data_IF_722731557073
#
_entry.id   IF_722731557073
#
_cell.length_a   1.000
_cell.length_b   1.000
_cell.length_c   1.000
_cell.angle_alpha   90.00
_cell.angle_beta   90.00
_cell.angle_gamma   90.00
#
_symmetry.space_group_name_H-M   'P 1'
#
loop_
_entity.id
_entity.type
_entity.pdbx_description
1 polymer ?
#
# COMPACT_ATOMS: atom_id res chain seq x y z
N UNK A 1 -24.58 -17.49 26.91
CA UNK A 1 -23.42 -17.08 26.93
C UNK A 1 -24.07 -15.80 27.04
N UNK A 2 -24.08 -15.07 28.47
CA UNK A 2 -25.11 -14.02 29.17
C UNK A 2 -24.78 -12.63 28.63
N UNK A 3 -25.92 -12.26 28.34
CA UNK A 3 -25.86 -10.25 28.16
C UNK A 3 -24.79 -9.53 28.94
N UNK A 4 -25.14 -9.87 30.23
CA UNK A 4 -24.61 -9.44 31.28
C UNK A 4 -22.80 -9.79 31.28
N UNK A 5 -22.39 -10.42 30.81
CA UNK A 5 -20.57 -10.26 30.78
C UNK A 5 -20.13 -9.30 29.64
N UNK A 6 -21.22 -9.29 28.60
CA UNK A 6 -20.64 -7.87 27.71
C UNK A 6 -20.29 -6.76 28.23
N UNK A 7 -21.43 -5.78 29.58
CA UNK A 7 -21.64 -4.72 30.17
C UNK A 7 -20.01 -4.42 31.09
N UNK A 8 -19.22 -5.17 31.19
CA UNK A 8 -17.91 -5.17 31.94
C UNK A 8 -16.70 -5.04 30.99
N UNK A 9 -16.66 -4.92 29.66
CA UNK A 9 -15.81 -5.38 28.86
C UNK A 9 -15.29 -3.98 28.50
N UNK A 10 -14.32 -3.25 29.06
CA UNK A 10 -13.94 -1.80 28.23
C UNK A 10 -13.89 -1.50 27.29
N UNK A 11 -15.14 -0.23 26.76
CA UNK A 11 -14.66 -0.47 25.09
C UNK A 11 -13.83 -0.01 24.61
N UNK A 12 -12.28 0.08 25.07
CA UNK A 12 -10.89 -0.19 24.57
C UNK A 12 -10.80 -1.43 24.08
N UNK A 13 -10.80 -2.45 25.50
CA UNK A 13 -10.71 -4.06 25.06
C UNK A 13 -11.62 -4.68 23.79
N UNK A 14 -12.82 -4.40 23.33
CA UNK A 14 -13.30 -4.66 22.40
C UNK A 14 -12.88 -3.87 21.39
N UNK A 15 -12.20 -2.71 21.24
CA UNK A 15 -12.03 -1.79 19.88
C UNK A 15 -10.69 -2.08 19.15
N UNK A 16 -9.80 -3.20 20.38
CA UNK A 16 -8.50 -3.29 20.23
C UNK A 16 -8.90 -4.97 19.70
N UNK A 17 -9.70 -5.57 20.08
CA UNK A 17 -9.63 -7.30 19.90
C UNK A 17 -10.48 -7.28 18.43
N UNK A 18 -11.47 -6.14 18.36
CA UNK A 18 -11.97 -5.84 16.69
C UNK A 18 -10.82 -5.55 16.03
N UNK A 19 -10.12 -4.41 16.14
CA UNK A 19 -8.84 -4.23 15.54
C UNK A 19 -7.79 -5.17 14.96
N UNK A 20 -7.50 -6.34 16.02
CA UNK A 20 -6.95 -7.22 15.63
C UNK A 20 -7.18 -8.23 14.60
N UNK A 21 -8.49 -8.30 14.89
CA UNK A 21 -9.44 -9.23 14.13
C UNK A 21 -9.44 -9.01 12.64
N UNK A 22 -10.12 -7.69 12.68
CA UNK A 22 -9.53 -6.71 10.97
C UNK A 22 -8.23 -7.27 10.58
N UNK A 23 -7.52 -6.61 11.39
CA UNK A 23 -5.87 -6.82 10.88
C UNK A 23 -5.77 -8.33 10.44
N UNK A 24 -6.18 -8.98 11.52
CA UNK A 24 -5.57 -10.39 11.28
C UNK A 24 -6.51 -10.91 10.30
N UNK A 25 -7.81 -10.88 9.32
CA UNK A 25 -8.23 -11.20 8.50
C UNK A 25 -7.81 -10.26 7.52
N UNK A 26 -7.06 -9.20 7.02
CA UNK A 26 -6.48 -8.64 6.02
C UNK A 26 -5.50 -9.52 5.85
N UNK A 27 -4.60 -9.50 6.73
CA UNK A 27 -3.32 -9.94 6.71
C UNK A 27 -3.32 -11.24 5.52
N UNK A 28 -4.19 -12.55 6.73
CA UNK A 28 -4.45 -13.84 5.86
C UNK A 28 -4.92 -13.62 4.38
N UNK A 29 -6.01 -13.04 4.13
CA UNK A 29 -6.06 -12.53 2.77
C UNK A 29 -4.99 -11.87 1.80
N UNK A 30 -4.40 -11.50 2.60
CA UNK A 30 -2.99 -11.13 1.39
C UNK A 30 -1.71 -11.41 1.26
N UNK A 31 -1.42 -12.80 1.90
CA UNK A 31 -0.87 -13.33 1.94
C UNK A 31 -0.75 -14.80 0.64
N UNK A 32 -2.03 -14.32 -0.14
CA UNK A 32 -1.66 -15.00 -1.29
C UNK A 32 -1.03 -14.36 -2.34
N UNK A 33 -1.12 -13.39 -2.65
CA UNK A 33 -0.95 -12.21 -3.45
C UNK A 33 0.55 -11.89 -3.21
N UNK A 34 1.10 -12.08 -1.93
CA UNK A 34 2.62 -12.12 -1.51
C UNK A 34 3.43 -13.44 -1.75
N UNK A 35 2.72 -14.61 -1.34
CA UNK A 35 3.13 -15.76 -2.28
C UNK A 35 3.35 -16.14 -3.71
N UNK A 36 2.43 -15.37 -4.47
CA UNK A 36 2.23 -15.04 -6.02
C UNK A 36 3.63 -14.18 -6.20
N UNK A 37 4.06 -13.36 -5.77
CA UNK A 37 5.15 -12.47 -5.62
C UNK A 37 6.21 -13.17 -5.49
N UNK A 38 6.25 -13.86 -4.38
CA UNK A 38 8.02 -14.66 -4.12
C UNK A 38 8.54 -15.78 -5.16
N UNK A 39 7.11 -16.26 -5.67
CA UNK A 39 7.38 -17.38 -6.57
C UNK A 39 7.66 -16.72 -7.82
N UNK A 40 6.95 -15.87 -8.39
CA UNK A 40 7.35 -15.16 -10.14
C UNK A 40 7.98 -14.51 -10.23
N UNK A 41 8.96 -14.17 -8.87
CA UNK A 41 10.25 -13.37 -8.83
C UNK A 41 11.49 -13.92 -7.93
N UNK A 42 11.32 -15.00 -6.91
CA UNK A 42 12.11 -15.62 -6.23
C UNK A 42 13.59 -15.61 -6.94
N UNK A 43 13.37 -16.25 -7.96
CA UNK A 43 14.82 -16.75 -8.61
C UNK A 43 15.90 -15.42 -9.05
N UNK A 44 15.14 -14.01 -9.44
CA UNK A 44 15.96 -13.19 -9.53
C UNK A 44 17.16 -12.44 -8.10
N UNK A 45 15.89 -12.35 -7.21
CA UNK A 45 16.58 -11.97 -5.84
C UNK A 45 16.82 -13.17 -4.86
N UNK A 46 18.30 -13.64 -6.18
CA UNK A 46 19.29 -14.20 -4.52
C UNK A 46 19.72 -12.85 -3.86
N UNK A 47 19.68 -13.41 -2.19
CA UNK A 47 19.78 -12.29 -0.90
C UNK A 47 21.82 -12.44 -0.88
N UNK A 48 22.07 -11.43 -1.89
CA UNK A 48 23.23 -11.17 -1.54
C UNK A 48 23.67 -9.94 -1.13
N UNK A 49 23.41 -10.00 0.46
CA UNK A 49 23.59 -8.41 1.05
C UNK A 49 22.03 -7.58 1.72
N UNK A 50 21.74 -7.63 2.64
CA UNK A 50 20.25 -6.82 2.63
C UNK A 50 20.97 -5.35 3.44
N UNK A 51 22.24 -4.97 3.57
CA UNK A 51 23.12 -4.32 4.02
C UNK A 51 23.48 -3.04 2.63
N UNK A 52 23.09 -3.53 1.35
CA UNK A 52 23.47 -2.54 0.13
C UNK A 52 21.84 -1.52 -0.30
N UNK A 53 21.36 -1.72 0.81
CA UNK A 53 19.47 -1.36 0.48
C UNK A 53 19.94 0.52 0.48
N UNK A 54 20.97 1.16 1.78
CA UNK A 54 21.24 2.14 1.69
C UNK A 54 22.06 2.84 1.05
N UNK A 55 22.41 2.34 0.25
CA UNK A 55 23.82 2.74 -1.16
C UNK A 55 22.92 3.51 -1.93
N UNK A 56 22.66 5.08 -1.96
CA UNK A 56 22.41 5.62 -3.35
C UNK A 56 22.89 5.76 -4.45
N UNK A 57 23.25 4.45 -4.92
CA UNK A 57 24.08 4.54 -6.65
C UNK A 57 22.75 4.55 -7.47
N UNK A 58 22.59 5.63 -8.31
CA UNK A 58 22.09 6.10 -9.35
C UNK A 58 21.08 5.23 -10.24
N UNK A 59 20.97 3.86 -9.94
CA UNK A 59 20.45 2.51 -10.80
C UNK A 59 19.62 1.74 -10.44
N UNK A 60 18.78 2.04 -9.18
CA UNK A 60 18.26 0.86 -8.41
C UNK A 60 16.73 0.44 -9.18
N UNK A 61 16.16 -0.07 -9.68
CA UNK A 61 14.98 -0.09 -10.46
C UNK A 61 13.86 0.13 -9.07
N UNK A 62 13.18 1.17 -9.18
CA UNK A 62 12.05 1.35 -8.52
C UNK A 62 10.74 0.50 -8.44
N UNK A 63 11.23 -0.67 -9.05
CA UNK A 63 10.08 -1.80 -8.21
C UNK A 63 10.58 -2.30 -7.08
N UNK A 64 11.71 -2.65 -6.95
CA UNK A 64 12.56 -3.05 -5.50
C UNK A 64 12.09 -2.41 -4.30
N UNK A 65 12.52 -1.06 -4.47
CA UNK A 65 12.17 -0.26 -3.52
C UNK A 65 10.28 -0.48 -3.02
N UNK A 66 9.65 -0.60 -3.92
CA UNK A 66 8.31 -0.26 -3.32
C UNK A 66 7.79 -1.90 -2.99
N UNK A 67 8.75 -2.61 -3.06
CA UNK A 67 8.68 -4.21 -2.71
C UNK A 67 9.10 -4.26 -1.12
N UNK A 68 10.49 -3.83 -0.64
CA UNK A 68 10.98 -3.50 0.10
C UNK A 68 10.30 -2.71 1.53
N UNK A 69 9.85 -1.53 0.89
CA UNK A 69 8.36 -1.14 1.57
C UNK A 69 7.60 -1.58 2.02
N UNK A 70 6.74 -2.35 0.77
CA UNK A 70 5.58 -3.40 1.11
C UNK A 70 6.05 -4.56 2.16
N UNK A 71 6.89 -5.63 2.13
CA UNK A 71 7.51 -6.39 3.24
C UNK A 71 7.58 -5.27 4.40
N UNK A 72 8.43 -4.65 4.75
CA UNK A 72 8.81 -3.34 5.81
C UNK A 72 7.57 -3.02 6.48
N UNK A 73 6.76 -2.54 6.33
CA UNK A 73 5.43 -2.24 6.79
C UNK A 73 4.69 -3.13 7.35
N UNK A 74 4.30 -4.22 6.51
CA UNK A 74 3.58 -5.68 6.67
C UNK A 74 4.22 -6.20 7.94
N UNK A 75 4.69 -6.42 8.29
CA UNK A 75 5.77 -7.04 9.09
C UNK A 75 6.28 -5.67 10.48
N UNK A 76 6.44 -4.70 10.39
CA UNK A 76 6.39 -3.67 10.99
C UNK A 76 5.01 -3.83 11.88
N UNK A 77 3.73 -2.87 11.10
CA UNK A 77 2.40 -2.90 11.68
C UNK A 77 1.78 -4.24 12.26
N UNK A 78 2.91 -5.55 11.93
CA UNK A 78 2.08 -6.59 12.73
C UNK A 78 2.83 -6.70 14.23
N UNK A 79 4.43 -6.23 13.95
CA UNK A 79 4.88 -5.92 15.01
C UNK A 79 4.59 -5.21 15.98
N UNK A 80 4.07 -3.49 15.93
CA UNK A 80 3.14 -2.63 16.22
C UNK A 80 2.00 -3.47 17.48
N UNK A 81 1.53 -4.33 16.17
CA UNK A 81 0.19 -4.75 17.29
C UNK A 81 0.59 -5.78 17.62
N UNK A 82 1.33 -6.59 17.97
CA UNK A 82 1.44 -7.97 18.92
C UNK A 82 1.61 -7.28 19.62
N UNK A 83 2.95 -6.61 19.70
CA UNK A 83 4.00 -5.98 21.01
C UNK A 83 2.68 -4.85 21.84
N UNK A 84 1.53 -4.14 21.00
CA UNK A 84 1.24 -3.15 21.81
C UNK A 84 -0.13 -3.73 22.79
N UNK A 85 -0.71 -4.89 22.08
CA UNK A 85 -1.85 -5.71 22.76
C UNK A 85 -1.38 -6.57 23.73
N UNK A 86 0.16 -7.12 23.29
CA UNK A 86 0.89 -8.28 24.93
C UNK A 86 0.90 -7.22 25.95
N UNK A 87 1.35 -5.99 25.75
CA UNK A 87 2.08 -5.21 26.39
C UNK A 87 0.43 -4.77 27.55
N UNK A 88 -0.69 -4.87 26.66
CA UNK A 88 -2.18 -4.43 27.01
C UNK A 88 -3.06 -5.78 28.21
N UNK A 89 -2.62 -7.07 27.07
CA UNK A 89 -3.31 -8.14 27.66
C UNK A 89 -2.38 -8.35 28.64
N UNK A 90 -0.92 -9.00 29.01
CA UNK A 90 -0.32 -10.04 29.74
C UNK A 90 -0.29 -9.13 31.20
N UNK A 91 -0.85 -9.74 32.12
CA UNK A 91 -0.74 -9.41 33.65
C UNK A 91 0.55 -9.84 34.40
N UNK A 92 1.77 -10.41 33.62
CA UNK A 92 2.72 -10.84 34.66
C UNK A 92 4.17 -10.07 34.33
N UNK A 93 3.71 -8.93 33.77
CA UNK A 93 4.87 -7.80 33.74
C UNK A 93 5.40 -6.94 35.29
N UNK A 94 6.61 -7.59 35.48
CA UNK A 94 7.23 -6.78 36.57
C UNK A 94 7.71 -5.75 36.21
N UNK A 95 7.94 -4.60 37.61
CA UNK A 95 8.48 -3.42 37.29
C UNK A 95 9.80 -3.24 36.13
N UNK A 96 10.98 -4.24 36.43
CA UNK A 96 11.92 -4.24 35.99
C UNK A 96 11.60 -4.59 34.23
N UNK A 97 10.97 -5.25 33.95
CA UNK A 97 10.44 -5.83 32.60
C UNK A 97 9.65 -4.48 32.00
N UNK A 98 8.77 -4.15 32.89
CA UNK A 98 7.68 -3.08 31.56
C UNK A 98 8.94 -1.95 31.79
N UNK A 99 9.92 -1.60 32.63
CA UNK A 99 10.90 -0.43 31.97
C UNK A 99 11.23 -0.59 30.71
N UNK A 100 12.14 -2.25 30.85
CA UNK A 100 12.34 -2.22 29.02
C UNK A 100 11.62 -2.25 28.31
N UNK A 101 10.64 -2.85 28.29
CA UNK A 101 9.50 -2.94 27.42
C UNK A 101 8.30 -1.79 27.03
N UNK A 102 8.35 -0.77 28.15
CA UNK A 102 7.58 0.72 27.41
C UNK A 102 7.74 1.21 26.80
N UNK A 103 8.87 1.65 26.18
CA UNK A 103 9.46 2.22 24.70
C UNK A 103 9.39 1.11 23.64
N UNK A 104 9.44 0.15 23.67
CA UNK A 104 9.40 -0.59 22.27
C UNK A 104 8.15 -0.46 21.55
N UNK A 105 7.04 -0.75 22.28
CA UNK A 105 5.48 -0.21 21.49
C UNK A 105 5.60 1.26 20.58
N UNK A 106 6.40 1.97 21.41
CA UNK A 106 6.16 3.70 20.90
C UNK A 106 7.15 3.68 19.69
N UNK A 107 8.56 2.91 19.81
CA UNK A 107 10.01 3.35 18.67
C UNK A 107 9.49 2.39 17.50
N UNK A 108 8.62 0.84 17.96
CA UNK A 108 7.30 0.67 16.97
C UNK A 108 6.60 1.40 15.66
N UNK A 109 5.79 1.88 16.37
CA UNK A 109 5.08 3.04 16.10
C UNK A 109 5.47 3.89 14.95
N UNK A 110 6.77 4.81 15.73
CA UNK A 110 7.52 5.55 14.89
C UNK A 110 7.61 5.35 13.80
N UNK A 111 8.96 4.21 13.79
CA UNK A 111 9.00 3.38 12.73
C UNK A 111 7.83 2.74 11.78
N UNK A 112 6.76 2.45 12.04
CA UNK A 112 5.68 2.22 11.27
C UNK A 112 5.22 3.55 10.72
N UNK A 113 5.47 4.55 11.10
CA UNK A 113 4.93 5.92 10.70
C UNK A 113 5.92 6.45 9.84
N UNK A 114 7.21 6.63 9.60
CA UNK A 114 8.66 6.46 8.96
C UNK A 114 8.60 6.03 7.84
N UNK A 115 8.19 4.59 7.94
CA UNK A 115 7.69 3.69 6.50
C UNK A 115 6.75 3.98 5.50
N UNK A 116 5.59 5.00 6.43
CA UNK A 116 4.37 5.34 5.55
C UNK A 116 4.53 6.37 4.87
N UNK A 117 5.59 7.32 5.31
CA UNK A 117 5.41 8.89 4.86
C UNK A 117 6.67 8.12 3.55
N UNK A 118 7.46 7.14 4.11
CA UNK A 118 8.12 7.27 2.80
C UNK A 118 7.55 6.68 1.43
N UNK A 119 6.27 5.55 2.08
CA UNK A 119 5.74 5.03 0.61
C UNK A 119 4.58 6.29 0.20
N UNK A 120 4.28 7.29 1.19
CA UNK A 120 3.41 8.75 0.30
C UNK A 120 4.63 9.07 -0.32
N UNK A 121 5.40 9.71 0.47
CA UNK A 121 6.53 10.42 -0.49
C UNK A 121 6.79 9.90 -1.93
N UNK A 122 7.54 8.53 -1.98
CA UNK A 122 7.65 7.82 -3.38
C UNK A 122 6.44 8.17 -4.13
N UNK A 123 5.18 7.93 -3.70
CA UNK A 123 3.96 7.96 -4.58
C UNK A 123 4.28 9.56 -5.33
N UNK A 124 4.03 10.56 -4.05
CA UNK A 124 3.86 11.68 -4.84
C UNK A 124 5.38 11.94 -5.73
N UNK A 125 6.46 11.63 -5.74
CA UNK A 125 7.36 11.77 -6.85
C UNK A 125 7.22 10.92 -7.93
N UNK A 126 6.52 9.80 -8.14
CA UNK A 126 6.04 9.16 -9.07
C UNK A 126 5.17 10.27 -9.61
N UNK A 127 3.88 10.64 -9.32
CA UNK A 127 2.98 11.02 -9.84
C UNK A 127 3.83 12.73 -10.37
N UNK A 128 5.09 13.27 -10.24
CA UNK A 128 5.33 14.78 -10.02
C UNK A 128 5.71 14.67 -11.20
N UNK A 129 6.16 13.40 -12.55
CA UNK A 129 7.03 13.16 -13.78
C UNK A 129 8.31 12.70 -12.88
N UNK A 130 8.55 13.04 -11.99
CA UNK A 130 10.42 12.35 -11.76
C UNK A 130 11.24 13.44 -11.39
N UNK A 131 10.44 15.02 -11.23
CA UNK A 131 11.34 15.60 -11.43
C UNK A 131 12.57 15.91 -10.50
N UNK A 132 13.96 16.14 -10.47
CA UNK A 132 14.49 16.09 -9.53
C UNK A 132 14.29 17.07 -8.38
N UNK A 133 14.16 18.19 -8.69
CA UNK A 133 13.74 19.46 -7.42
C UNK A 133 12.45 18.81 -6.78
N UNK A 134 11.79 18.13 -7.01
CA UNK A 134 10.62 17.49 -6.45
C UNK A 134 11.09 16.28 -5.39
N UNK A 135 11.83 15.73 -6.11
CA UNK A 135 12.56 14.43 -5.46
C UNK A 135 13.38 15.23 -4.00
N UNK A 136 14.33 15.90 -4.16
CA UNK A 136 15.35 16.70 -3.05
C UNK A 136 14.44 17.25 -1.93
N UNK A 137 13.23 18.27 -2.59
CA UNK A 137 12.23 19.04 -1.50
C UNK A 137 11.90 17.62 -0.49
N UNK A 138 11.32 16.84 -1.39
CA UNK A 138 10.34 15.58 -1.04
C UNK A 138 11.32 14.94 0.70
N UNK A 139 12.70 14.56 -0.11
CA UNK A 139 13.36 13.77 0.66
C UNK A 139 14.19 14.73 2.33
N UNK A 140 13.90 15.94 1.71
CA UNK A 140 14.18 17.15 2.80
C UNK A 140 13.43 16.90 3.66
N UNK A 141 12.25 17.04 3.47
CA UNK A 141 11.04 17.45 4.17
C UNK A 141 10.34 16.05 5.19
N UNK A 142 10.82 15.27 4.04
CA UNK A 142 10.40 13.84 5.14
C UNK A 142 11.71 13.92 6.20
N UNK A 143 12.83 14.18 6.06
CA UNK A 143 13.57 13.94 7.11
C UNK A 143 13.28 14.74 7.80
N UNK A 144 13.33 16.08 8.10
CA UNK A 144 13.09 17.15 8.62
C UNK A 144 12.06 16.73 9.70
N UNK A 145 10.79 15.93 8.90
CA UNK A 145 9.58 15.96 9.73
C UNK A 145 9.81 14.72 10.36
N UNK A 146 10.33 13.07 9.95
CA UNK A 146 10.15 12.53 10.64
C UNK A 146 11.08 12.56 11.65
N UNK A 147 12.32 13.23 11.78
CA UNK A 147 13.34 13.75 12.88
C UNK A 147 12.17 14.54 14.34
N UNK A 148 11.49 15.45 13.73
CA UNK A 148 10.77 16.28 14.53
C UNK A 148 9.54 15.34 15.16
N UNK A 149 8.97 14.04 14.02
CA UNK A 149 8.23 12.98 14.87
C UNK A 149 8.79 12.08 15.93
N UNK A 150 10.37 11.67 15.84
CA UNK A 150 10.40 10.65 16.27
C UNK A 150 11.20 11.30 17.97
N UNK A 151 11.39 13.03 17.62
CA UNK A 151 11.53 13.36 18.99
C UNK A 151 10.66 13.72 19.56
N UNK A 152 9.65 14.23 19.25
CA UNK A 152 8.18 14.40 20.03
C UNK A 152 7.48 12.96 20.48
N UNK A 153 7.44 12.04 19.77
CA UNK A 153 7.29 10.63 20.49
C UNK A 153 7.88 10.03 21.71
N UNK A 154 9.06 10.39 21.73
CA UNK A 154 10.24 9.76 22.21
C UNK A 154 10.24 10.71 24.11
N UNK A 155 10.05 11.74 23.53
CA UNK A 155 10.29 12.80 24.91
C UNK A 155 9.61 12.95 25.62
N UNK A 156 9.27 12.86 27.43
CA UNK A 156 8.26 12.71 27.78
C UNK A 156 7.59 11.97 28.26
N UNK A 157 7.73 10.43 27.47
CA UNK A 157 7.45 9.22 28.29
C UNK A 157 7.60 8.61 29.46
N UNK A 158 6.26 7.93 29.96
CA UNK A 158 6.18 7.49 31.08
C UNK A 158 5.73 6.16 31.37
N UNK A 159 6.74 5.26 32.17
CA UNK A 159 6.11 3.99 31.97
C UNK A 159 4.48 3.74 33.09
N UNK A 160 3.44 3.36 32.68
CA UNK A 160 2.36 3.10 33.24
C UNK A 160 1.77 1.71 33.60
N UNK A 161 1.81 1.25 34.99
CA UNK A 161 1.95 -0.50 34.99
C UNK A 161 0.38 -0.45 36.12
N UNK A 162 -0.78 -1.30 35.33
CA UNK A 162 -1.87 -1.36 36.34
C UNK A 162 -2.25 -2.86 36.16
N UNK A 163 -2.27 -3.81 36.77
CA UNK A 163 -2.73 -4.74 37.52
C UNK A 163 -1.96 -5.88 36.63
N UNK A 164 -0.25 -5.24 36.65
CA UNK A 164 0.56 -6.17 36.01
C UNK A 164 0.51 -5.73 34.65
N UNK A 165 -0.45 -5.29 34.28
CA UNK A 165 -0.45 -4.72 32.79
C UNK A 165 1.04 -3.70 32.21
N UNK A 166 1.82 -3.61 31.19
CA UNK A 166 2.61 -2.38 30.67
C UNK A 166 2.19 -1.56 30.01
N UNK A 167 2.24 -0.08 29.82
CA UNK A 167 1.64 0.33 28.63
C UNK A 167 2.58 1.78 29.18
N UNK A 168 2.62 2.67 27.79
CA UNK A 168 3.26 3.62 27.63
C UNK A 168 2.42 4.86 27.55
N UNK A 169 2.56 5.81 28.49
CA UNK A 169 1.85 6.85 28.89
C UNK A 169 2.66 7.90 27.86
N UNK A 170 1.47 9.17 28.38
CA UNK A 170 2.53 10.45 27.83
C UNK A 170 2.20 11.52 29.63
N UNK A 171 3.53 11.54 30.04
CA UNK A 171 3.07 12.87 31.30
C UNK A 171 2.24 13.89 31.31
N UNK A 172 1.38 14.01 32.13
CA UNK A 172 0.06 15.19 31.72
C UNK A 172 0.75 16.29 31.87
N UNK A 173 1.86 16.58 32.22
CA UNK A 173 2.55 18.00 32.63
C UNK A 173 3.27 17.80 31.21
N UNK A 174 3.00 16.89 30.22
CA UNK A 174 4.04 17.91 29.03
C UNK A 174 3.22 17.33 27.26
N UNK A 175 2.79 18.56 27.22
CA UNK A 175 1.86 18.72 25.99
C UNK A 175 2.25 18.37 24.97
N UNK A 176 3.37 17.50 24.85
CA UNK A 176 3.80 17.46 23.26
C UNK A 176 3.82 16.02 22.52
N UNK A 177 2.63 15.04 23.23
CA UNK A 177 2.45 14.43 21.75
C UNK A 177 1.51 14.66 21.11
N UNK A 178 0.59 15.68 21.48
CA UNK A 178 0.10 16.17 20.31
C UNK A 178 0.92 16.85 19.06
N UNK A 179 1.80 17.06 18.98
CA UNK A 179 2.89 17.64 18.65
C UNK A 179 3.03 16.73 17.35
N UNK A 180 3.37 15.38 17.54
CA UNK A 180 3.38 14.20 16.89
C UNK A 180 2.61 14.05 15.38
N UNK A 181 1.45 14.41 16.44
CA UNK A 181 0.29 14.23 14.79
C UNK A 181 0.00 15.70 14.53
N UNK A 182 0.32 16.68 14.83
CA UNK A 182 0.69 18.19 13.72
C UNK A 182 1.59 17.36 12.50
N UNK A 183 3.41 16.94 12.55
CA UNK A 183 4.36 17.43 12.30
C UNK A 183 3.20 15.64 11.44
N UNK A 184 2.79 14.81 11.36
CA UNK A 184 2.42 13.77 10.52
C UNK A 184 1.36 14.47 9.54
N UNK A 185 0.39 15.26 10.20
CA UNK A 185 -0.62 15.79 8.94
C UNK A 185 0.75 17.07 8.57
N UNK A 186 1.32 17.58 8.76
CA UNK A 186 1.94 18.83 8.05
C UNK A 186 2.25 18.00 6.64
N UNK A 187 2.86 16.42 6.84
CA UNK A 187 3.46 15.48 5.71
C UNK A 187 2.52 15.36 5.02
N UNK A 188 1.58 14.80 5.25
CA UNK A 188 0.26 14.48 4.35
C UNK A 188 0.00 15.39 3.95
N UNK A 189 -0.60 16.29 4.16
CA UNK A 189 -1.15 17.80 3.96
C UNK A 189 0.00 18.35 2.60
N UNK A 190 1.24 18.24 2.68
CA UNK A 190 2.15 18.73 1.73
C UNK A 190 2.31 17.71 0.57
N UNK A 191 2.30 16.20 1.00
CA UNK A 191 2.51 15.15 0.16
C UNK A 191 0.97 15.30 -0.80
N UNK A 192 -0.04 15.07 -0.05
CA UNK A 192 -1.48 15.51 -0.75
C UNK A 192 -1.61 16.26 -1.84
N UNK A 193 -1.07 18.05 -1.27
CA UNK A 193 -1.36 19.23 -1.74
C UNK A 193 0.05 19.22 -3.46
N UNK A 194 1.02 18.47 -3.43
CA UNK A 194 1.89 18.28 -4.35
C UNK A 194 1.17 17.44 -4.89
N UNK A 195 0.48 15.88 -4.76
CA UNK A 195 0.03 14.97 -5.79
C UNK A 195 -1.59 15.84 -6.23
N UNK A 196 -1.73 16.42 -5.61
CA UNK A 196 -3.09 17.24 -6.21
C UNK A 196 -2.74 18.34 -6.99
N UNK A 197 -1.73 19.09 -6.90
CA UNK A 197 -1.30 20.17 -7.68
C UNK A 197 -0.41 18.99 -9.03
N UNK A 198 0.23 18.26 -8.46
CA UNK A 198 0.62 17.89 -10.15
C UNK A 198 -0.25 16.82 -11.09
N UNK A 199 -1.63 16.89 -10.61
CA UNK A 199 -2.38 16.11 -11.04
C UNK A 199 -3.47 16.98 -11.93
N UNK A 200 -3.80 18.06 -11.26
CA UNK A 200 -4.67 19.34 -11.76
C UNK A 200 -3.22 20.03 -13.17
N UNK A 201 -2.36 20.10 -12.99
CA UNK A 201 -1.56 20.92 -13.79
C UNK A 201 -1.43 19.60 -15.06
N UNK A 202 -1.39 18.41 -14.89
CA UNK A 202 -1.44 17.30 -16.01
C UNK A 202 -2.44 17.11 -16.83
N UNK A 203 -3.75 17.60 -15.69
CA UNK A 203 -4.94 17.11 -16.21
C UNK A 203 -5.65 18.70 -17.23
N UNK A 204 -4.84 19.75 -17.07
CA UNK A 204 -5.66 20.63 -17.77
C UNK A 204 -5.27 20.79 -18.71
N UNK A 205 -4.24 20.02 -19.58
CA UNK A 205 -4.51 19.54 -20.92
C UNK A 205 -5.54 18.88 -21.36
N UNK A 206 -7.02 19.10 -20.50
CA UNK A 206 -7.85 17.00 -21.16
C UNK A 206 -7.39 16.17 -20.22
N UNK A 207 -8.38 16.49 -19.11
CA UNK A 207 -8.56 15.02 -18.30
C UNK A 207 -8.86 13.90 -19.31
N UNK A 208 -9.99 13.99 -20.08
CA UNK A 208 -10.32 13.03 -21.06
C UNK A 208 -9.12 12.45 -21.96
N UNK A 209 -7.86 13.17 -22.30
CA UNK A 209 -6.77 11.98 -23.05
C UNK A 209 -5.76 11.32 -21.76
N UNK A 210 -5.95 11.12 -20.24
CA UNK A 210 -5.36 10.32 -19.67
C UNK A 210 -6.62 9.06 -19.70
N UNK A 211 -5.84 7.94 -20.32
CA UNK A 211 -6.51 6.68 -20.52
C UNK A 211 -6.94 6.24 -18.90
N UNK A 212 -8.43 5.69 -19.23
CA UNK A 212 -9.15 6.03 -17.67
C UNK A 212 -8.28 4.73 -16.48
N UNK A 213 -7.44 4.22 -17.21
CA UNK A 213 -6.26 3.41 -16.31
C UNK A 213 -5.47 4.07 -15.05
N UNK A 214 -4.98 4.80 -15.77
CA UNK A 214 -4.37 6.10 -15.26
C UNK A 214 -5.02 7.40 -14.35
N UNK A 215 -5.99 7.14 -14.73
CA UNK A 215 -7.47 8.13 -13.89
C UNK A 215 -7.83 7.39 -12.53
N UNK A 216 -8.32 6.41 -12.75
CA UNK A 216 -8.71 5.05 -11.92
C UNK A 216 -7.21 4.99 -10.48
N UNK A 217 -6.54 4.64 -11.30
CA UNK A 217 -5.03 4.39 -9.92
C UNK A 217 -4.91 5.87 -9.38
N UNK A 218 -5.29 6.99 -10.12
CA UNK A 218 -4.88 8.52 -9.14
C UNK A 218 -5.82 8.89 -8.74
N UNK A 219 -7.22 8.62 -8.89
CA UNK A 219 -8.35 8.33 -7.89
C UNK A 219 -8.15 7.77 -6.99
N UNK A 220 -8.12 6.75 -7.59
CA UNK A 220 -8.26 6.05 -5.96
C UNK A 220 -7.57 6.05 -4.95
N UNK A 221 -5.96 6.83 -5.22
CA UNK A 221 -5.35 6.66 -4.38
C UNK A 221 -4.82 8.56 -4.08
N UNK A 222 -5.63 9.53 -4.43
CA UNK A 222 -6.22 10.79 -3.90
C UNK A 222 -6.54 10.28 -2.61
N UNK A 223 -7.64 9.70 -3.23
CA UNK A 223 -8.91 8.79 -2.20
C UNK A 223 -8.15 8.85 -0.89
N UNK A 224 -7.16 7.61 -0.85
CA UNK A 224 -6.54 6.83 0.09
C UNK A 224 -5.71 8.40 1.23
N UNK A 225 -5.29 9.16 -0.23
CA UNK A 225 -4.49 10.04 1.35
C UNK A 225 -5.06 11.16 1.94
N UNK A 226 -6.17 11.59 1.39
CA UNK A 226 -7.60 11.89 2.19
C UNK A 226 -7.90 11.69 3.12
N UNK A 227 -8.20 10.01 3.07
CA UNK A 227 -8.81 9.39 4.22
C UNK A 227 -7.96 9.08 4.92
N UNK A 228 -6.39 9.30 5.09
CA UNK A 228 -5.41 9.29 5.71
C UNK A 228 -5.74 10.74 7.03
N UNK A 229 -5.63 11.61 5.73
CA UNK A 229 -5.37 12.49 6.61
C UNK A 229 -6.73 12.89 7.47
N UNK A 230 -7.88 12.32 6.84
CA UNK A 230 -9.02 12.26 7.98
C UNK A 230 -9.26 11.53 8.83
N UNK A 231 -8.36 10.16 9.30
CA UNK A 231 -8.13 9.24 10.37
C UNK A 231 -6.85 10.00 11.21
N UNK A 232 -5.75 10.59 10.78
CA UNK A 232 -5.12 11.48 11.47
C UNK A 232 -5.59 12.72 12.25
N UNK A 233 -6.29 13.42 11.30
CA UNK A 233 -7.07 14.42 12.31
C UNK A 233 -8.64 13.92 13.29
N UNK A 234 -9.17 12.78 12.83
CA UNK A 234 -9.89 12.20 14.23
C UNK A 234 -9.08 11.56 15.18
N UNK A 235 -7.74 11.43 15.09
CA UNK A 235 -7.05 10.84 16.11
C UNK A 235 -6.59 12.05 16.84
N UNK A 236 -6.34 13.44 16.31
CA UNK A 236 -5.94 14.78 17.10
C UNK A 236 -6.95 15.33 17.32
N UNK A 237 -8.40 14.88 17.02
CA UNK A 237 -9.45 15.57 17.99
C UNK A 237 -9.86 14.41 19.09
N UNK A 238 -9.62 13.24 19.11
CA UNK A 238 -9.85 12.14 19.75
C UNK A 238 -8.66 12.38 21.03
N UNK A 239 -7.40 12.86 20.53
CA UNK A 239 -6.30 13.41 21.60
C UNK A 239 -6.62 14.55 22.30
N UNK A 240 -7.39 15.22 22.10
CA UNK A 240 -7.90 16.79 21.95
C UNK A 240 -8.91 16.99 23.43
N UNK A 241 -10.39 15.39 22.97
CA UNK A 241 -11.49 15.19 23.54
C UNK A 241 -11.80 14.42 24.20
N UNK A 242 -10.97 13.66 24.57
CA UNK A 242 -11.30 12.29 25.09
C UNK A 242 -10.45 11.78 26.10
N UNK A 243 -10.61 10.59 27.06
CA UNK A 243 -9.97 10.02 28.04
C UNK A 243 -8.76 9.24 27.16
N UNK A 244 -8.26 8.87 28.18
CA UNK A 244 -6.72 8.39 27.91
C UNK A 244 -7.31 6.42 27.24
N UNK A 245 -8.60 5.75 27.80
CA UNK A 245 -8.63 4.90 26.69
C UNK A 245 -9.12 5.23 25.30
N UNK A 246 -9.97 5.89 25.28
CA UNK A 246 -10.48 6.46 23.75
C UNK A 246 -9.22 6.92 22.40
N UNK A 247 -8.11 7.20 23.29
CA UNK A 247 -6.71 8.23 22.92
C UNK A 247 -6.04 6.74 22.43
N UNK A 248 -5.96 5.25 23.29
CA UNK A 248 -5.40 4.19 22.94
C UNK A 248 -6.04 3.66 22.00
N UNK A 249 -7.29 3.59 22.12
CA UNK A 249 -8.34 3.10 20.66
C UNK A 249 -7.91 3.77 19.63
N UNK A 250 -8.26 4.86 19.42
CA UNK A 250 -7.95 5.65 18.31
C UNK A 250 -6.45 5.34 17.61
N UNK A 251 -5.69 5.20 18.02
CA UNK A 251 -4.35 5.29 17.91
C UNK A 251 -3.72 3.57 17.17
N UNK A 252 -4.66 2.39 17.57
CA UNK A 252 -5.04 1.08 16.97
C UNK A 252 -5.65 1.23 16.18
N UNK A 253 -6.61 2.42 15.78
CA UNK A 253 -7.60 2.03 14.51
C UNK A 253 -6.82 2.27 13.45
N UNK A 254 -5.78 3.82 13.91
CA UNK A 254 -5.07 4.65 12.84
C UNK A 254 -3.89 3.42 12.54
N UNK A 255 -3.44 2.78 13.40
CA UNK A 255 -2.30 2.01 13.12
C UNK A 255 -2.96 0.80 11.63
N UNK A 256 -3.91 0.39 12.25
CA UNK A 256 -4.62 -0.60 11.32
C UNK A 256 -4.93 -0.28 10.00
N UNK A 257 -5.71 0.94 9.87
CA UNK A 257 -6.45 1.92 8.52
C UNK A 257 -5.13 1.82 7.77
N UNK A 258 -3.93 2.85 8.60
CA UNK A 258 -2.52 2.88 7.44
C UNK A 258 -2.47 1.45 7.24
N UNK A 259 -2.41 0.60 8.12
CA UNK A 259 -1.60 -0.60 7.31
C UNK A 259 -2.32 -1.44 5.97
N UNK A 260 -4.24 -1.26 6.40
CA UNK A 260 -4.84 -1.52 5.22
C UNK A 260 -4.64 -1.08 3.92
N UNK A 261 -4.63 0.15 4.62
CA UNK A 261 -4.52 1.32 3.07
C UNK A 261 -3.08 0.99 2.57
N UNK A 262 -2.12 0.94 3.17
CA UNK A 262 -0.82 0.98 2.36
C UNK A 262 -0.88 -0.54 1.67
N UNK A 263 -1.57 -2.03 1.90
CA UNK A 263 -1.63 -2.38 1.16
C UNK A 263 -1.84 -2.32 0.20
N UNK A 264 -3.45 -2.14 -0.06
CA UNK A 264 -3.82 -1.77 -0.91
C UNK A 264 -3.47 -1.26 -2.34
N UNK A 265 -3.31 0.05 -1.76
CA UNK A 265 -2.04 0.76 -2.87
C UNK A 265 -1.36 0.04 -3.62
N UNK A 266 -0.40 -0.61 -3.00
CA UNK A 266 0.48 -1.62 -3.47
C UNK A 266 0.55 -2.73 -4.03
N UNK A 267 -0.49 -3.28 -4.05
CA UNK A 267 -1.12 -4.63 -4.77
C UNK A 267 -2.08 -3.82 -5.91
N UNK A 268 -2.64 -2.86 -6.23
CA UNK A 268 -3.12 -1.98 -7.05
C UNK A 268 -2.16 -1.88 -8.22
N UNK A 269 -1.17 -0.72 -7.67
CA UNK A 269 0.05 -0.26 -8.44
C UNK A 269 0.89 -1.48 -9.27
N UNK A 270 0.14 -2.95 -8.45
CA UNK A 270 1.41 -3.52 -9.30
C UNK A 270 0.74 -4.51 -10.41
N UNK A 271 -0.69 -4.48 -10.15
CA UNK A 271 -1.65 -5.54 -10.99
C UNK A 271 -1.69 -4.93 -12.46
N UNK A 272 -1.72 -3.36 -12.25
CA UNK A 272 -2.06 -2.49 -13.53
C UNK A 272 -0.22 -2.60 -14.30
N UNK A 273 0.87 -2.46 -13.26
CA UNK A 273 2.32 -2.42 -14.16
C UNK A 273 1.90 -3.90 -14.72
N UNK A 274 1.97 -4.75 -14.11
CA UNK A 274 1.76 -6.33 -14.62
C UNK A 274 1.26 -6.34 -16.20
N UNK A 275 0.03 -5.45 -16.09
CA UNK A 275 -0.94 -5.68 -17.59
C UNK A 275 -0.26 -4.98 -18.51
N UNK A 276 0.22 -4.08 -18.05
CA UNK A 276 1.07 -3.09 -19.40
C UNK A 276 2.26 -3.28 -20.00
N UNK A 277 2.74 -4.63 -19.03
CA UNK A 277 3.75 -5.49 -19.80
C UNK A 277 3.60 -6.60 -20.68
N UNK A 278 2.27 -7.29 -20.03
CA UNK A 278 1.36 -8.03 -21.20
C UNK A 278 0.22 -7.38 -21.97
N UNK A 279 0.34 -6.40 -22.87
CA UNK A 279 -0.38 -6.22 -24.10
C UNK A 279 1.00 -5.81 -24.58
N UNK A 280 0.57 -6.71 -25.41
CA UNK A 280 1.64 -6.83 -26.62
C UNK A 280 1.37 -5.49 -27.55
N UNK A 281 2.34 -4.70 -28.04
CA UNK A 281 2.42 -3.79 -28.83
C UNK A 281 1.55 -4.11 -29.93
N UNK A 282 0.52 -4.16 -29.89
CA UNK A 282 -0.59 -4.61 -31.32
C UNK A 282 -0.39 -3.35 -32.03
N UNK A 283 0.48 -3.44 -32.87
CA UNK A 283 0.07 -2.94 -34.42
C UNK A 283 0.56 -1.13 -34.38
N UNK A 284 1.96 -1.27 -34.51
CA UNK A 284 2.88 -0.03 -35.18
C UNK A 284 1.91 -0.35 -36.60
N UNK A 285 0.64 -0.16 -36.98
CA UNK A 285 0.54 -0.25 -38.68
C UNK A 285 1.66 0.35 -39.66
N UNK A 286 2.08 -0.10 -40.20
CA UNK A 286 2.77 0.04 -41.21
C UNK A 286 2.22 0.85 -42.05
N UNK A 287 2.54 2.51 -42.39
CA UNK A 287 2.97 3.49 -43.13
C UNK A 287 2.67 2.80 -44.34
N UNK A 288 1.95 2.22 -45.03
CA UNK A 288 2.04 2.43 -46.80
C UNK A 288 1.72 3.23 -47.44
N UNK A 289 3.05 4.14 -47.58
CA UNK A 289 3.81 5.37 -48.26
C UNK A 289 3.38 4.75 -49.54
N UNK A 290 1.86 5.01 -50.36
CA UNK A 290 1.96 5.10 -51.26
C UNK A 290 1.54 6.47 -51.71
N UNK A 291 2.87 7.28 -52.63
CA UNK A 291 2.88 8.42 -53.25
C UNK A 291 1.53 7.84 -54.21
N UNK A 292 0.65 8.96 -54.37
CA UNK A 292 -0.04 9.25 -55.57
C UNK A 292 -0.66 10.77 -55.37
N UNK A 293 -0.59 11.49 -56.60
CA UNK A 293 -0.72 12.67 -56.95
C UNK A 293 -2.11 13.06 -57.15
N UNK A 294 -2.93 13.78 -56.96
CA UNK A 294 -3.19 15.21 -57.49
C UNK A 294 -4.37 15.82 -56.49
N UNK A 295 -4.76 17.15 -56.36
CA UNK A 295 -5.65 17.82 -56.03
C UNK A 295 -7.35 18.23 -55.95
N UNK A 296 -8.20 18.03 -55.78
CA UNK A 296 -9.63 18.46 -55.67
C UNK A 296 -10.47 18.78 -54.37
N UNK A 297 -10.51 19.95 -54.04
CA UNK A 297 -11.17 20.53 -53.18
C UNK A 297 -12.70 19.99 -52.93
N UNK A 298 -13.28 19.13 -51.74
CA UNK A 298 -15.01 19.27 -50.85
C UNK A 298 -14.73 19.49 -49.55
N UNK A 299 -16.17 20.15 -49.59
CA UNK A 299 -16.06 21.03 -48.15
C UNK A 299 -16.61 19.79 -47.24
N UNK A 300 -16.54 20.69 -45.58
CA UNK A 300 -17.18 20.46 -44.65
C UNK A 300 -18.12 19.54 -44.77
N UNK A 301 -18.12 18.56 -43.42
CA UNK A 301 -19.29 18.02 -42.44
C UNK A 301 -18.70 17.74 -41.10
N UNK A 302 -18.94 18.08 -40.46
CA UNK A 302 -19.56 18.16 -38.83
C UNK A 302 -20.73 16.95 -38.59
N UNK A 303 -19.94 15.77 -38.22
CA UNK A 303 -21.02 14.94 -37.79
C UNK A 303 -20.29 14.28 -36.75
N UNK A 304 -21.20 14.09 -35.62
CA UNK A 304 -20.48 13.16 -34.15
C UNK A 304 -20.20 11.50 -34.59
N UNK A 305 -18.84 11.92 -33.76
CA UNK A 305 -18.37 10.37 -33.11
C UNK A 305 -19.37 9.45 -32.82
N UNK A 306 -20.06 8.60 -33.48
CA UNK A 306 -21.24 7.40 -32.88
C UNK A 306 -19.95 6.47 -32.86
N UNK A 307 -19.41 5.76 -31.57
CA UNK A 307 -18.57 4.50 -31.86
C UNK A 307 -19.37 2.83 -32.21
N UNK A 308 -19.59 3.27 -33.60
CA UNK A 308 -20.04 1.42 -33.74
C UNK A 308 -18.97 0.34 -33.40
N UNK A 309 -18.97 -0.20 -32.88
CA UNK A 309 -17.79 -1.55 -32.72
C UNK A 309 -18.69 -2.51 -33.91
N UNK A 310 -17.89 -2.23 -34.97
CA UNK A 310 -18.19 -3.35 -35.94
C UNK A 310 -17.51 -4.17 -35.46
N UNK A 311 -17.87 -5.24 -35.00
CA UNK A 311 -16.66 -6.99 -35.31
C UNK A 311 -16.83 -7.59 -36.89
N UNK A 312 -15.90 -7.28 -37.28
CA UNK A 312 -15.75 -7.96 -38.64
C UNK A 312 -15.13 -9.13 -38.06
N UNK A 313 -16.49 -10.50 -38.21
CA UNK A 313 -15.50 -11.57 -38.32
C UNK A 313 -14.98 -12.65 -39.54
N UNK A 314 -14.42 -12.12 -39.83
CA UNK A 314 -13.23 -12.74 -41.09
C UNK A 314 -13.51 -14.33 -40.59
N UNK A 315 -14.30 -14.77 -41.64
CA UNK A 315 -14.69 -16.83 -41.71
C UNK A 315 -14.33 -16.63 -43.18
N UNK A 316 -13.63 -16.41 -43.81
CA UNK A 316 -12.73 -17.67 -45.16
C UNK A 316 -11.92 -18.21 -44.76
N UNK A 317 -11.45 -19.36 -45.85
CA UNK A 317 -11.39 -20.70 -45.54
C UNK A 317 -10.75 -20.94 -46.60
N UNK A 318 -9.52 -22.18 -46.46
CA UNK A 318 -9.27 -23.20 -47.42
C UNK A 318 -7.54 -23.34 -46.24
N UNK A 319 -7.79 -24.71 -46.35
CA UNK A 319 -7.90 -26.40 -47.16
C UNK A 319 -6.51 -26.42 -47.64
N UNK A 320 -6.64 -27.78 -47.03
CA UNK A 320 -4.98 -28.56 -47.28
C UNK A 320 -3.77 -28.39 -46.40
N UNK A 321 -3.23 -28.92 -45.41
CA UNK A 321 -2.48 -29.43 -44.87
C UNK A 321 -2.78 -31.06 -44.26
N UNK A 322 -1.74 -31.86 -44.84
CA UNK A 322 -1.53 -33.39 -44.18
C UNK A 322 -1.50 -33.85 -43.10
N UNK A 323 -2.60 -34.75 -42.50
CA UNK A 323 -2.05 -35.68 -41.67
C UNK A 323 -1.11 -35.82 -40.15
N UNK A 324 -0.87 -34.74 -39.51
CA UNK A 324 -0.56 -34.58 -38.30
C UNK A 324 -0.38 -35.81 -37.62
N UNK A 325 0.02 -37.05 -37.26
CA UNK A 325 -0.30 -38.36 -36.49
C UNK A 325 -0.29 -37.94 -35.36
N UNK A 326 -1.30 -38.16 -34.61
CA UNK A 326 -0.81 -37.87 -32.98
C UNK A 326 -0.76 -39.51 -32.62
N UNK A 327 0.59 -39.33 -31.64
CA UNK A 327 1.15 -41.04 -31.42
C UNK A 327 -0.06 -40.68 -29.89
N UNK A 328 -0.78 -41.97 -30.10
CA UNK A 328 -1.56 -42.25 -28.95
C UNK A 328 -0.70 -42.84 -27.45
N UNK A 329 0.47 -42.70 -27.28
CA UNK A 329 1.24 -43.01 -26.69
C UNK A 329 0.78 -42.91 -24.67
N UNK A 330 0.09 -41.77 -24.28
CA UNK A 330 -0.08 -41.20 -23.33
C UNK A 330 -1.31 -41.91 -22.49
N UNK A 331 -2.29 -42.69 -23.09
CA UNK A 331 -3.22 -43.30 -22.44
C UNK A 331 -3.02 -44.27 -21.66
N UNK A 332 -2.22 -45.24 -22.27
CA UNK A 332 -1.58 -46.28 -21.00
C UNK A 332 -0.90 -46.02 -19.67
N UNK A 333 -0.16 -44.88 -19.55
CA UNK A 333 0.33 -44.65 -18.46
C UNK A 333 -0.63 -44.37 -16.90
N UNK A 334 -1.83 -43.67 -16.98
CA UNK A 334 -2.93 -43.77 -16.23
C UNK A 334 -3.68 -44.69 -15.92
N UNK A 335 -3.72 -45.80 -16.96
CA UNK A 335 -4.55 -46.86 -17.08
C UNK A 335 -3.94 -48.01 -15.66
N UNK A 336 -2.42 -48.10 -15.94
CA UNK A 336 -1.59 -48.95 -15.14
C UNK A 336 -1.45 -48.20 -13.88
N UNK A 337 -1.61 -46.44 -13.43
CA UNK A 337 -1.79 -46.03 -12.21
C UNK A 337 -3.17 -46.51 -11.11
N UNK A 338 -4.16 -46.53 -11.68
CA UNK A 338 -5.86 -47.32 -10.82
C UNK A 338 -5.56 -48.40 -10.41
N UNK A 339 -4.74 -49.56 -10.91
CA UNK A 339 -5.01 -50.46 -10.16
C UNK A 339 -4.10 -51.23 -9.52
N UNK A 340 -3.17 -50.09 -9.18
CA UNK A 340 -2.26 -50.32 -8.11
C UNK A 340 -2.66 -50.01 -6.43
N UNK A 341 -4.00 -49.70 -6.69
CA UNK A 341 -4.49 -48.30 -5.30
C UNK A 341 -5.72 -49.46 -4.96
N UNK A 342 -6.12 -50.53 -5.24
CA UNK A 342 -6.63 -51.65 -4.86
C UNK A 342 -6.85 -52.88 -4.65
N UNK A 343 -5.61 -52.99 -4.13
CA UNK A 343 -4.49 -54.51 -3.19
C UNK A 343 -4.51 -54.18 -2.32
#
# INVERSE_FOLDING_TARGET
>A
MSETAVESLSMETVLRLGTIAICTYDYVRTLPGEYKFWRDKGPQIRPKSFIFVFQVKSGIDPQLYSLVLFVLIRYISAAVLIVSNVGYFSHSFGEKSCQRYYMVPVVLKALQMTVCQLILGLRTYSISRRSQRIKSFLVVVTVIVTLLEWFTNLYGRVMIQTDGNCTSGNDPSKLVNWMFYIWAMLYDMTTLGLSTYFLVKAGGSGLSSMTGLVRAMVVDGLGYIVLLTITNTLNLILYRASSLSAQAAAATLGIAFTWIMSQNILIKTRGMRSYKNHQPSSGRTPYSRSDDQSPAAVAVTTKGIELEVQVTINREQDVDEPGVKWDDSRSDVESQKMSRLTR
#
